data_IF_659707558763
#
_entry.id   IF_659707558763
#
_cell.length_a   1.000
_cell.length_b   1.000
_cell.length_c   1.000
_cell.angle_alpha   90.00
_cell.angle_beta   90.00
_cell.angle_gamma   90.00
#
_symmetry.space_group_name_H-M   'P 1'
#
loop_
_entity.id
_entity.type
_entity.pdbx_description
1 polymer ?
#
# COMPACT_ATOMS: atom_id res chain seq x y z
N UNK A 1 30.31 23.24 2.24
CA UNK A 1 29.53 22.40 1.71
C UNK A 1 29.10 22.15 3.54
N UNK A 2 28.06 22.44 3.24
CA UNK A 2 27.15 21.72 4.51
C UNK A 2 25.75 21.41 4.51
N UNK A 3 25.45 19.93 4.61
CA UNK A 3 24.06 19.37 3.88
C UNK A 3 23.41 19.24 5.42
N UNK A 4 22.59 20.05 5.48
CA UNK A 4 21.22 20.51 6.33
C UNK A 4 20.28 19.03 6.19
N UNK A 5 20.01 18.06 6.24
CA UNK A 5 19.07 16.84 6.73
C UNK A 5 18.45 17.56 7.78
N UNK A 6 17.00 18.18 7.14
CA UNK A 6 15.83 18.20 7.57
C UNK A 6 15.19 17.49 7.92
N UNK A 7 14.54 17.31 9.25
CA UNK A 7 14.03 15.97 9.71
C UNK A 7 12.26 16.04 9.13
N UNK A 8 11.82 14.97 8.71
CA UNK A 8 10.04 15.34 8.21
C UNK A 8 9.26 15.89 9.95
N UNK A 9 9.53 17.12 10.04
CA UNK A 9 8.64 17.41 11.31
C UNK A 9 7.44 17.19 10.68
N UNK A 10 6.49 16.47 11.49
CA UNK A 10 5.11 16.66 12.18
C UNK A 10 4.28 18.04 11.23
N UNK A 11 3.53 17.38 10.52
CA UNK A 11 2.25 18.37 10.59
C UNK A 11 1.51 18.82 11.28
N UNK A 12 1.10 20.22 11.29
CA UNK A 12 0.05 20.71 12.33
C UNK A 12 -0.76 21.16 11.80
N UNK A 13 -2.19 21.06 12.23
CA UNK A 13 -3.35 21.49 11.50
C UNK A 13 -4.14 22.35 12.26
N UNK A 14 -4.86 23.61 11.70
CA UNK A 14 -5.38 24.16 12.41
C UNK A 14 -6.76 24.00 12.23
N UNK A 15 -7.63 23.87 13.12
CA UNK A 15 -9.18 23.28 13.56
C UNK A 15 -10.11 24.34 13.96
N UNK A 16 -11.29 24.93 13.04
CA UNK A 16 -12.11 25.65 12.91
C UNK A 16 -13.23 25.04 14.00
N UNK A 17 -13.64 25.33 15.03
CA UNK A 17 -14.57 25.22 15.67
C UNK A 17 -15.67 26.78 15.78
N UNK A 18 -16.89 26.42 15.83
CA UNK A 18 -17.85 27.75 15.61
C UNK A 18 -17.45 28.74 14.54
N UNK A 19 -16.76 29.06 13.79
CA UNK A 19 -16.39 29.98 13.16
C UNK A 19 -15.49 30.30 13.61
N UNK A 20 -14.45 29.96 14.73
CA UNK A 20 -13.32 30.58 15.50
C UNK A 20 -12.41 29.65 15.36
N UNK A 21 -10.25 29.85 14.67
CA UNK A 21 -9.69 29.33 14.70
C UNK A 21 -9.04 28.83 15.84
N UNK A 22 -9.21 27.67 16.10
CA UNK A 22 -8.50 27.49 17.73
C UNK A 22 -7.21 27.01 17.41
N UNK A 23 -6.42 26.24 18.24
CA UNK A 23 -4.73 26.36 18.54
C UNK A 23 -4.63 24.92 17.76
N UNK A 24 -3.24 24.63 16.97
CA UNK A 24 -2.88 23.62 16.01
C UNK A 24 -2.70 22.40 16.36
N UNK A 25 -3.17 21.37 16.08
CA UNK A 25 -3.11 20.19 16.37
C UNK A 25 -1.70 19.52 15.52
N UNK A 26 -1.03 19.04 16.69
CA UNK A 26 0.22 18.17 16.10
C UNK A 26 -0.45 16.51 16.24
N UNK A 27 -0.34 16.33 14.43
CA UNK A 27 -0.90 15.25 14.36
C UNK A 27 -0.19 14.24 14.66
N UNK A 28 -0.34 12.90 15.53
CA UNK A 28 0.48 11.55 16.03
C UNK A 28 0.13 10.89 14.95
N UNK A 29 0.84 10.45 14.10
CA UNK A 29 0.60 9.37 12.59
C UNK A 29 -0.95 8.51 12.56
N UNK A 30 -0.89 9.38 11.03
CA UNK A 30 -1.81 9.00 10.41
C UNK A 30 -1.98 9.61 9.24
N UNK A 31 -2.90 9.52 7.85
CA UNK A 31 -2.94 10.51 7.00
C UNK A 31 -4.37 10.90 7.26
N UNK A 32 -4.53 12.15 6.91
CA UNK A 32 -6.26 12.22 7.15
C UNK A 32 -6.49 11.45 6.00
N UNK A 33 -7.72 10.71 6.18
CA UNK A 33 -8.73 10.64 5.05
C UNK A 33 -9.36 11.63 4.64
N UNK A 34 -8.90 11.24 3.55
CA UNK A 34 -9.56 12.78 2.07
C UNK A 34 -8.14 13.28 1.95
N UNK A 35 -7.19 13.13 1.62
CA UNK A 35 -5.92 13.79 1.44
C UNK A 35 -5.35 12.83 -0.10
N UNK A 36 -5.30 13.83 -1.27
CA UNK A 36 -5.22 13.44 -2.57
C UNK A 36 -3.43 12.93 -2.42
N UNK A 37 -2.35 13.21 -1.35
CA UNK A 37 -1.43 12.55 -1.27
C UNK A 37 -1.44 11.10 -0.42
N UNK A 38 -2.71 10.94 0.60
CA UNK A 38 -2.97 9.14 0.61
C UNK A 38 -2.99 8.43 -0.33
N UNK A 39 -3.66 9.13 -1.69
CA UNK A 39 -4.27 8.26 -2.14
C UNK A 39 -2.93 7.77 -3.30
N UNK A 40 -2.03 8.92 -3.85
CA UNK A 40 -1.19 9.04 -4.40
C UNK A 40 0.25 8.07 -3.56
N UNK A 41 0.32 7.78 -2.33
CA UNK A 41 1.15 7.21 -1.91
C UNK A 41 0.55 5.61 -1.72
N UNK A 42 -1.04 5.47 -1.45
CA UNK A 42 -1.60 3.61 -1.47
C UNK A 42 -1.25 3.33 -2.87
N UNK A 43 -1.37 3.65 -4.16
CA UNK A 43 -0.85 3.58 -5.43
C UNK A 43 0.16 3.49 -6.01
N UNK A 44 1.26 4.13 -5.37
CA UNK A 44 2.48 3.75 -5.63
C UNK A 44 2.83 1.84 -4.73
N UNK A 45 2.22 2.16 -3.36
CA UNK A 45 2.85 1.21 -2.61
C UNK A 45 1.69 -0.47 -2.96
N UNK A 46 0.81 0.18 -4.21
CA UNK A 46 0.22 -1.14 -5.24
C UNK A 46 0.64 -1.65 -5.93
N UNK A 47 1.25 -0.57 -6.67
CA UNK A 47 2.11 -0.76 -8.10
C UNK A 47 3.26 -1.49 -7.68
N UNK A 48 3.65 -1.52 -6.54
CA UNK A 48 5.10 -1.80 -6.27
C UNK A 48 4.53 -3.25 -5.84
N UNK A 49 4.05 -3.25 -4.80
CA UNK A 49 3.54 -4.39 -4.41
C UNK A 49 2.89 -5.64 -5.69
N UNK A 50 2.60 -5.02 -6.65
CA UNK A 50 1.94 -5.88 -7.66
C UNK A 50 3.16 -6.39 -8.63
N UNK A 51 4.16 -5.67 -8.75
CA UNK A 51 5.36 -5.84 -9.60
C UNK A 51 6.51 -6.96 -8.73
N UNK A 52 6.30 -6.85 -7.02
CA UNK A 52 7.05 -7.31 -6.58
C UNK A 52 6.77 -9.27 -6.66
N UNK A 53 4.64 -9.21 -6.49
CA UNK A 53 4.28 -10.29 -6.57
C UNK A 53 4.54 -10.63 -7.82
N UNK A 54 4.67 -10.23 -9.29
CA UNK A 54 4.65 -10.23 -10.16
C UNK A 54 6.20 -11.42 -10.65
N UNK A 55 7.16 -10.89 -10.08
CA UNK A 55 8.11 -10.80 -10.14
C UNK A 55 8.53 -12.66 -9.74
N UNK A 56 8.11 -12.74 -8.10
CA UNK A 56 7.88 -14.27 -7.64
C UNK A 56 6.93 -15.30 -8.44
N UNK A 57 5.88 -14.66 -8.55
CA UNK A 57 5.05 -15.52 -9.59
C UNK A 57 5.40 -15.92 -10.87
N UNK A 58 6.65 -15.41 -11.86
CA UNK A 58 7.24 -15.76 -12.78
C UNK A 58 7.85 -16.55 -12.42
N UNK A 59 8.35 -17.51 -11.69
CA UNK A 59 8.49 -18.94 -11.58
C UNK A 59 7.96 -19.65 -12.25
N UNK A 60 8.95 -20.77 -12.66
CA UNK A 60 7.55 -21.73 -13.75
C UNK A 60 7.28 -22.97 -12.47
N UNK A 61 7.50 -22.98 -11.13
CA UNK A 61 7.25 -23.85 -10.63
C UNK A 61 5.35 -23.06 -9.75
N UNK A 62 5.25 -21.89 -9.92
CA UNK A 62 4.01 -21.32 -9.56
C UNK A 62 2.86 -21.40 -10.60
N UNK A 63 1.61 -22.03 -9.72
CA UNK A 63 0.66 -21.73 -10.94
C UNK A 63 -0.71 -20.95 -9.81
N UNK A 64 -1.20 -20.49 -11.29
CA UNK A 64 -2.20 -19.43 -10.58
C UNK A 64 -3.60 -20.33 -10.11
N UNK A 65 -4.54 -19.42 -9.48
CA UNK A 65 -5.88 -19.69 -9.21
C UNK A 65 -6.68 -20.48 -10.75
N UNK A 66 -7.45 -21.17 -10.65
CA UNK A 66 -8.01 -22.06 -11.67
C UNK A 66 -8.72 -21.12 -12.50
N UNK A 67 -9.41 -20.32 -11.33
CA UNK A 67 -10.42 -19.05 -11.82
C UNK A 67 -10.09 -18.26 -11.88
N UNK A 68 -8.25 -17.90 -11.80
CA UNK A 68 -7.75 -16.77 -12.23
C UNK A 68 -6.81 -16.77 -12.94
N UNK A 69 -6.46 -18.12 -13.69
CA UNK A 69 -5.73 -17.85 -14.55
C UNK A 69 -5.58 -17.60 -15.70
N UNK A 70 -6.76 -17.34 -16.34
CA UNK A 70 -6.74 -16.98 -17.66
C UNK A 70 -6.33 -15.40 -17.78
N UNK A 71 -6.58 -14.85 -16.69
CA UNK A 71 -6.35 -13.04 -16.55
C UNK A 71 -4.76 -13.15 -15.62
N UNK A 72 -4.36 -13.94 -15.28
CA UNK A 72 -3.10 -13.71 -14.21
C UNK A 72 -3.01 -12.77 -12.85
N UNK A 73 -4.46 -13.33 -12.79
CA UNK A 73 -4.37 -12.46 -11.35
C UNK A 73 -3.90 -13.21 -10.10
N UNK A 74 -3.46 -12.40 -9.59
CA UNK A 74 -2.40 -13.16 -8.06
C UNK A 74 -3.05 -12.15 -6.90
N UNK A 75 -3.57 -11.27 -6.75
CA UNK A 75 -4.09 -10.43 -5.90
C UNK A 75 -5.11 -9.15 -6.19
N UNK A 76 -5.70 -9.12 -4.80
CA UNK A 76 -6.66 -7.61 -4.93
C UNK A 76 -6.14 -7.14 -3.50
N UNK A 77 -6.41 -5.87 -4.26
CA UNK A 77 -5.68 -4.89 -2.94
C UNK A 77 -7.11 -4.04 -2.95
N UNK A 78 -7.69 -3.55 -2.37
CA UNK A 78 -8.26 -2.55 -1.25
C UNK A 78 -7.94 -1.54 -0.42
N UNK A 79 -8.76 -0.28 0.55
CA UNK A 79 -7.62 0.18 1.19
C UNK A 79 -7.20 -0.65 2.23
N UNK A 80 -8.44 -1.06 3.27
CA UNK A 80 -8.55 -2.35 4.29
C UNK A 80 -8.25 -3.51 4.02
N UNK A 81 -7.75 -4.45 3.05
CA UNK A 81 -7.62 -5.59 2.36
C UNK A 81 -7.05 -6.21 1.40
N UNK A 82 -6.26 -7.02 1.28
CA UNK A 82 -5.48 -7.56 0.50
C UNK A 82 -5.58 -9.05 0.71
N UNK A 83 -6.38 -9.37 -0.76
CA UNK A 83 -6.26 -11.27 -0.99
C UNK A 83 -5.17 -11.35 -2.04
N UNK A 84 -5.24 -13.15 -1.91
CA UNK A 84 -4.16 -13.06 -2.30
C UNK A 84 -4.84 -14.54 -3.38
N UNK A 85 -4.40 -14.84 -4.24
CA UNK A 85 -4.70 -16.08 -5.31
C UNK A 85 -3.62 -16.79 -5.93
N UNK A 86 -3.68 -17.67 -5.18
CA UNK A 86 -2.43 -18.80 -5.86
C UNK A 86 -3.42 -20.32 -5.97
N UNK A 87 -2.86 -21.46 -6.71
CA UNK A 87 -3.51 -22.69 -6.78
C UNK A 87 -2.76 -23.31 -5.63
N UNK A 88 -3.94 -23.82 -4.84
CA UNK A 88 -3.65 -25.01 -3.11
C UNK A 88 -2.61 -25.84 -3.07
N UNK A 89 -1.59 -25.33 -3.53
CA UNK A 89 -0.09 -26.31 -3.85
C UNK A 89 1.08 -25.63 -3.38
N UNK A 90 1.43 -26.70 -2.13
CA UNK A 90 2.81 -26.31 -1.30
C UNK A 90 3.81 -25.17 -2.01
N UNK A 91 4.11 -25.42 -3.46
CA UNK A 91 5.05 -24.89 -3.94
C UNK A 91 4.47 -23.44 -4.40
N UNK A 92 3.29 -23.25 -5.21
CA UNK A 92 2.75 -22.16 -5.68
C UNK A 92 2.50 -20.95 -4.16
N UNK A 93 2.16 -22.09 -2.77
CA UNK A 93 1.82 -20.94 -1.91
C UNK A 93 3.01 -20.57 -1.34
N UNK A 94 4.34 -21.09 -1.47
CA UNK A 94 5.46 -20.98 -1.23
C UNK A 94 6.06 -19.93 -1.80
N UNK A 95 5.87 -19.85 -2.87
CA UNK A 95 6.39 -18.74 -3.58
C UNK A 95 5.62 -17.64 -3.58
N UNK A 96 4.51 -17.76 -3.23
CA UNK A 96 3.65 -16.01 -2.75
C UNK A 96 3.90 -15.60 -1.58
N UNK A 97 3.98 -16.49 -0.49
CA UNK A 97 4.75 -16.08 0.50
C UNK A 97 6.20 -15.82 0.64
N UNK A 98 6.91 -15.61 -0.24
CA UNK A 98 8.19 -15.16 -0.35
C UNK A 98 8.11 -13.95 -0.58
#
# INVERSE_FOLDING_TARGET
MSKTRRPVSTTSFPVALNGSLHEFFRGKKGLRQGDLISLVLFLLCMEFFSRLIKRNTSNFDFNFHPKCEKLKITHLLFADDLMLFSRGDLPSIHILME
#
